data_IF_975752546500
#
_entry.id   IF_975752546500
#
_cell.length_a   1.000
_cell.length_b   1.000
_cell.length_c   1.000
_cell.angle_alpha   90.00
_cell.angle_beta   90.00
_cell.angle_gamma   90.00
#
_symmetry.space_group_name_H-M   'P 1'
#
loop_
_entity.id
_entity.type
_entity.pdbx_description
1 polymer ?
#
# COMPACT_ATOMS: atom_id res chain seq x y z
N UNK A 1 5.45 -17.68 -5.27
CA UNK A 1 6.46 -16.50 -5.91
C UNK A 1 5.83 -15.97 -7.30
N UNK A 2 4.98 -14.51 -6.78
CA UNK A 2 4.28 -13.74 -7.85
C UNK A 2 4.60 -13.47 -9.20
N UNK A 3 3.56 -12.87 -10.12
CA UNK A 3 4.36 -12.57 -11.35
C UNK A 3 4.66 -11.38 -11.25
N UNK A 4 4.19 -10.40 -10.60
CA UNK A 4 4.93 -9.09 -10.13
C UNK A 4 6.30 -9.55 -9.36
N UNK A 5 6.90 -10.20 -8.49
CA UNK A 5 8.10 -10.36 -7.85
C UNK A 5 8.99 -10.37 -9.26
N UNK A 6 8.18 -11.77 -10.22
CA UNK A 6 9.04 -12.04 -11.27
C UNK A 6 9.51 -10.85 -12.45
N UNK A 7 8.58 -9.90 -12.38
CA UNK A 7 8.46 -8.69 -13.58
C UNK A 7 9.37 -7.79 -12.53
N UNK A 8 9.59 -7.39 -11.48
CA UNK A 8 10.36 -6.58 -10.62
C UNK A 8 11.86 -7.28 -10.51
N UNK A 9 12.00 -8.58 -10.23
CA UNK A 9 13.33 -9.01 -10.20
C UNK A 9 13.94 -8.93 -11.80
N UNK A 10 13.23 -8.97 -12.70
CA UNK A 10 13.69 -9.01 -14.41
C UNK A 10 13.74 -8.08 -14.89
N UNK A 11 13.07 -6.47 -14.58
CA UNK A 11 13.63 -4.93 -14.45
C UNK A 11 14.93 -4.57 -13.55
N UNK A 12 14.82 -4.95 -12.33
CA UNK A 12 16.00 -4.44 -11.74
C UNK A 12 16.99 -5.39 -11.97
N UNK A 13 17.05 -6.32 -12.12
CA UNK A 13 18.27 -7.53 -11.30
C UNK A 13 18.47 -8.05 -12.52
N UNK A 14 18.32 -8.41 -13.63
CA UNK A 14 18.12 -9.31 -14.63
C UNK A 14 19.84 -9.03 -15.64
N UNK A 15 20.56 -7.97 -15.45
CA UNK A 15 21.40 -7.56 -15.96
C UNK A 15 22.88 -8.32 -15.20
N UNK A 16 22.42 -8.22 -13.60
CA UNK A 16 23.30 -8.00 -12.67
C UNK A 16 23.61 -10.01 -12.61
N UNK A 17 22.03 -10.74 -12.48
CA UNK A 17 22.13 -12.09 -12.48
C UNK A 17 22.73 -12.72 -13.46
N UNK A 18 22.68 -12.40 -14.87
CA UNK A 18 23.42 -12.79 -16.16
C UNK A 18 24.94 -12.55 -15.58
N UNK A 19 25.36 -11.45 -15.24
CA UNK A 19 27.21 -11.07 -15.25
C UNK A 19 27.64 -11.97 -14.61
N UNK A 20 26.59 -11.97 -12.89
CA UNK A 20 27.18 -13.41 -12.25
C UNK A 20 27.07 -14.37 -12.53
N UNK A 21 25.96 -15.15 -13.52
CA UNK A 21 26.19 -16.66 -14.19
C UNK A 21 26.74 -16.20 -15.81
N UNK A 22 27.44 -15.80 -16.16
CA UNK A 22 28.47 -15.08 -16.78
C UNK A 22 29.95 -15.18 -16.02
N UNK A 23 30.30 -14.76 -14.95
CA UNK A 23 31.20 -15.32 -14.26
C UNK A 23 31.68 -16.84 -14.16
N UNK A 24 31.07 -17.38 -14.02
CA UNK A 24 30.94 -18.72 -13.63
C UNK A 24 30.89 -19.64 -14.61
N UNK A 25 30.43 -19.58 -15.88
CA UNK A 25 30.02 -20.03 -16.90
C UNK A 25 29.34 -19.24 -18.64
N UNK A 26 31.02 -18.76 -18.93
CA UNK A 26 30.47 -17.49 -19.70
C UNK A 26 29.30 -18.30 -21.79
N UNK A 27 29.11 -19.34 -21.28
CA UNK A 27 28.45 -19.96 -22.03
C UNK A 27 26.93 -19.45 -22.09
N UNK A 28 26.15 -19.24 -20.80
CA UNK A 28 24.86 -18.94 -20.60
C UNK A 28 24.86 -17.48 -21.20
N UNK A 29 24.01 -17.08 -21.84
CA UNK A 29 23.39 -15.74 -22.92
C UNK A 29 22.41 -15.20 -22.95
N UNK A 30 21.82 -16.23 -21.72
CA UNK A 30 20.08 -15.23 -21.22
C UNK A 30 19.76 -16.02 -19.77
N UNK A 31 18.69 -14.96 -19.33
CA UNK A 31 18.15 -15.88 -17.90
C UNK A 31 16.66 -15.42 -18.44
N UNK A 32 15.87 -16.61 -18.11
CA UNK A 32 14.61 -16.42 -18.09
C UNK A 32 13.52 -16.74 -16.13
N UNK A 33 13.54 -15.93 -15.91
CA UNK A 33 12.81 -15.86 -14.58
C UNK A 33 11.13 -16.56 -14.31
N UNK A 34 11.09 -17.63 -14.25
CA UNK A 34 9.59 -18.01 -14.14
C UNK A 34 8.92 -18.16 -13.28
N UNK A 35 7.39 -17.68 -13.21
CA UNK A 35 6.51 -18.22 -11.75
C UNK A 35 5.84 -19.69 -11.94
N UNK A 36 6.32 -20.43 -10.83
CA UNK A 36 5.74 -21.91 -10.77
C UNK A 36 4.20 -21.48 -10.31
N UNK A 37 3.06 -21.35 -11.15
CA UNK A 37 1.40 -21.30 -10.95
C UNK A 37 1.29 -22.63 -10.09
N UNK A 38 0.87 -22.32 -8.80
CA UNK A 38 0.08 -23.55 -8.08
C UNK A 38 -1.06 -24.07 -8.61
N UNK A 39 -1.38 -25.14 -8.47
CA UNK A 39 -2.75 -25.65 -9.44
C UNK A 39 -3.75 -25.10 -8.35
N UNK A 40 -4.69 -24.57 -9.13
CA UNK A 40 -5.90 -23.95 -8.73
C UNK A 40 -6.42 -22.99 -7.70
N UNK A 41 -6.78 -22.06 -8.34
CA UNK A 41 -7.60 -21.27 -7.99
C UNK A 41 -8.81 -21.03 -9.25
N UNK A 42 -9.25 -21.97 -9.73
CA UNK A 42 -10.74 -21.90 -10.23
C UNK A 42 -11.52 -20.57 -10.10
N UNK A 43 -12.09 -20.10 -9.90
CA UNK A 43 -13.25 -18.83 -10.12
C UNK A 43 -13.80 -19.44 -8.43
N UNK A 44 -13.33 -19.23 -7.29
CA UNK A 44 -13.71 -19.60 -5.95
C UNK A 44 -14.72 -18.30 -5.80
N UNK A 45 -15.63 -18.32 -5.59
CA UNK A 45 -16.55 -16.91 -4.52
C UNK A 45 -15.82 -17.12 -3.71
N UNK A 46 -14.77 -16.84 -3.09
CA UNK A 46 -14.19 -16.89 -1.49
C UNK A 46 -15.00 -15.57 -1.13
N UNK A 47 -16.05 -16.51 -0.31
CA UNK A 47 -16.20 -15.63 0.76
C UNK A 47 -15.33 -15.45 1.79
N UNK A 48 -15.11 -13.73 1.48
CA UNK A 48 -14.41 -13.21 2.74
C UNK A 48 -14.94 -13.61 3.97
N UNK A 49 -14.63 -13.66 5.34
CA UNK A 49 -14.63 -14.35 6.13
C UNK A 49 -15.88 -13.24 6.69
N UNK A 50 -17.20 -13.91 6.51
CA UNK A 50 -18.04 -12.97 6.75
C UNK A 50 -18.52 -12.57 7.95
N UNK A 51 -18.01 -13.47 8.90
CA UNK A 51 -17.79 -13.31 10.17
C UNK A 51 -17.45 -12.08 10.94
N UNK A 52 -15.82 -12.06 10.35
CA UNK A 52 -14.79 -11.42 10.40
C UNK A 52 -14.67 -9.78 10.49
N UNK A 53 -15.60 -9.30 8.89
CA UNK A 53 -16.00 -8.69 8.66
C UNK A 53 -17.30 -7.67 8.84
N UNK A 54 -18.89 -8.66 9.47
CA UNK A 54 -19.98 -8.88 10.17
C UNK A 54 -19.95 -8.35 11.36
N UNK A 55 -18.50 -9.00 12.62
CA UNK A 55 -18.77 -8.02 13.62
C UNK A 55 -17.56 -6.48 14.01
N UNK A 56 -17.01 -6.06 13.10
CA UNK A 56 -17.09 -4.94 12.87
C UNK A 56 -18.02 -3.75 13.21
N UNK A 57 -18.17 -3.63 13.79
CA UNK A 57 -18.71 -2.18 14.80
C UNK A 57 -19.92 -1.58 13.92
N UNK A 58 -21.00 -2.44 13.92
CA UNK A 58 -22.23 -1.61 13.23
C UNK A 58 -22.38 -0.44 13.62
N UNK A 59 -21.61 0.31 14.82
CA UNK A 59 -21.82 1.49 15.45
C UNK A 59 -21.20 2.36 15.03
N UNK A 60 -20.01 2.57 14.07
CA UNK A 60 -19.35 4.00 13.62
C UNK A 60 -19.31 4.10 12.17
N UNK A 61 -19.43 2.83 11.13
CA UNK A 61 -19.82 2.80 9.88
C UNK A 61 -20.85 3.98 8.99
N UNK A 62 -21.17 4.48 9.71
CA UNK A 62 -22.89 4.89 9.72
C UNK A 62 -23.71 6.65 8.79
N UNK A 63 -21.68 6.87 9.07
CA UNK A 63 -21.53 8.36 7.70
C UNK A 63 -20.91 8.20 6.77
N UNK A 64 -21.10 8.64 5.75
CA UNK A 64 -21.05 8.73 4.42
C UNK A 64 -19.08 9.18 3.91
N UNK A 65 -18.84 9.16 4.93
CA UNK A 65 -17.18 8.78 5.20
C UNK A 65 -16.35 7.46 5.08
N UNK A 66 -16.00 7.17 3.99
CA UNK A 66 -15.41 6.23 3.29
C UNK A 66 -14.50 6.26 4.10
N UNK A 67 -13.80 7.66 4.02
CA UNK A 67 -12.17 7.90 4.98
C UNK A 67 -12.20 7.98 5.71
N UNK A 68 -10.90 7.61 6.72
CA UNK A 68 -10.93 7.84 8.06
C UNK A 68 -10.25 9.68 8.05
N UNK A 69 -10.20 9.75 9.14
CA UNK A 69 -9.86 10.82 9.64
C UNK A 69 -8.57 11.30 10.01
N UNK A 70 -7.93 12.18 10.34
CA UNK A 70 -6.57 12.46 10.47
C UNK A 70 -6.30 13.09 12.12
N UNK A 71 -6.23 12.14 12.67
CA UNK A 71 -5.71 12.69 14.59
C UNK A 71 -4.84 14.06 14.66
N UNK A 72 -5.81 15.10 15.15
CA UNK A 72 -4.74 16.33 15.26
C UNK A 72 -3.56 15.94 15.96
N UNK A 73 -3.40 15.43 16.57
CA UNK A 73 -2.21 14.87 18.00
C UNK A 73 -1.16 14.36 17.11
N UNK A 74 -1.18 13.90 15.68
CA UNK A 74 0.08 13.05 15.20
C UNK A 74 0.29 14.15 13.80
N UNK A 75 0.93 15.02 14.29
CA UNK A 75 1.85 16.16 13.80
C UNK A 75 3.31 15.88 13.92
N UNK A 76 4.07 16.16 12.78
CA UNK A 76 5.66 16.75 12.68
C UNK A 76 6.33 17.25 14.42
N UNK A 77 5.55 18.36 14.42
CA UNK A 77 5.63 19.17 15.97
C UNK A 77 5.76 18.53 17.50
N UNK A 78 5.08 17.80 16.97
CA UNK A 78 4.54 16.39 18.58
C UNK A 78 5.55 15.14 18.19
N UNK A 79 6.32 14.68 17.06
CA UNK A 79 7.05 13.51 16.79
C UNK A 79 8.36 13.96 17.83
N UNK A 80 8.92 13.11 18.52
CA UNK A 80 10.55 13.33 19.12
C UNK A 80 11.35 12.47 18.21
N UNK A 81 12.17 12.88 17.65
CA UNK A 81 12.87 12.82 16.97
C UNK A 81 14.22 12.02 17.77
N UNK A 82 14.97 11.03 16.82
CA UNK A 82 16.19 10.27 17.68
C UNK A 82 16.78 9.29 16.73
N UNK A 83 17.90 9.22 16.97
CA UNK A 83 18.97 7.77 16.36
C UNK A 83 18.16 6.48 15.69
N UNK A 84 16.74 5.89 16.59
CA UNK A 84 16.33 4.95 15.90
C UNK A 84 15.42 5.10 14.68
N UNK A 85 15.00 6.11 14.94
CA UNK A 85 13.78 6.68 14.30
C UNK A 85 13.70 8.03 13.20
N UNK A 86 15.08 8.57 13.28
CA UNK A 86 15.65 9.95 12.33
C UNK A 86 15.81 9.33 10.97
N UNK A 87 15.56 7.86 10.09
CA UNK A 87 15.51 7.76 8.67
C UNK A 87 14.13 7.99 8.45
N UNK A 88 13.07 7.23 8.96
CA UNK A 88 11.68 7.34 9.15
C UNK A 88 10.95 8.62 8.98
N UNK A 89 11.40 9.51 10.23
CA UNK A 89 11.56 10.77 9.77
C UNK A 89 11.64 12.00 8.80
N UNK A 90 12.85 11.45 8.35
CA UNK A 90 13.63 12.30 7.43
C UNK A 90 12.76 11.65 5.92
N UNK A 91 12.91 10.62 5.80
CA UNK A 91 11.99 10.06 4.87
C UNK A 91 9.91 10.30 4.39
N UNK A 92 9.80 10.60 5.69
CA UNK A 92 8.48 11.45 5.79
C UNK A 92 8.70 12.70 6.02
N UNK A 93 9.22 13.36 6.44
CA UNK A 93 9.07 14.89 5.70
C UNK A 93 9.36 15.06 4.11
N UNK A 94 10.75 14.36 3.60
CA UNK A 94 10.77 14.38 2.41
C UNK A 94 9.71 13.87 1.39
N UNK A 95 9.08 13.38 1.70
CA UNK A 95 7.46 12.79 1.10
C UNK A 95 6.47 14.06 1.22
N UNK A 96 6.55 14.78 2.16
CA UNK A 96 5.50 15.76 2.90
C UNK A 96 5.67 16.73 1.70
N UNK A 97 7.18 17.47 2.06
CA UNK A 97 7.54 18.73 1.63
C UNK A 97 7.68 18.68 -0.51
N UNK A 98 7.26 17.39 -0.83
CA UNK A 98 7.55 16.90 -2.33
C UNK A 98 6.41 17.70 -3.00
N UNK A 99 6.67 18.53 -4.18
CA UNK A 99 5.58 19.40 -4.43
C UNK A 99 4.90 18.69 -5.80
N UNK A 100 5.29 17.35 -6.49
CA UNK A 100 5.38 16.95 -7.63
C UNK A 100 4.65 15.43 -7.64
N UNK A 101 4.49 15.09 -8.91
CA UNK A 101 3.97 14.06 -9.31
C UNK A 101 5.24 12.90 -9.28
N UNK A 102 5.53 12.06 -8.70
CA UNK A 102 6.24 11.33 -8.11
C UNK A 102 7.32 11.48 -7.41
N UNK A 103 7.72 11.82 -6.29
CA UNK A 103 8.75 11.77 -5.63
C UNK A 103 9.92 10.49 -5.47
N UNK A 104 10.94 10.66 -5.69
CA UNK A 104 12.09 9.28 -5.67
C UNK A 104 11.57 8.30 -4.26
N UNK A 105 10.69 8.86 -3.22
CA UNK A 105 10.69 7.85 -2.58
C UNK A 105 8.99 7.58 -2.53
N UNK A 106 8.19 7.11 -3.92
CA UNK A 106 6.63 6.80 -4.35
C UNK A 106 6.90 5.61 -4.38
N UNK A 107 6.27 4.52 -3.98
CA UNK A 107 5.63 4.42 -2.62
C UNK A 107 6.47 4.41 -1.23
N UNK A 108 6.15 5.39 -0.45
CA UNK A 108 7.21 5.25 1.21
C UNK A 108 6.68 4.42 1.82
N UNK A 109 6.97 3.18 1.90
CA UNK A 109 6.60 2.26 3.20
C UNK A 109 7.63 2.37 4.18
N UNK A 110 6.88 2.72 5.17
CA UNK A 110 7.16 2.54 7.05
C UNK A 110 6.69 1.11 7.36
N UNK A 111 7.71 0.27 8.06
CA UNK A 111 8.20 -0.47 8.79
C UNK A 111 8.64 -0.31 9.91
N UNK A 112 7.97 -1.21 10.71
CA UNK A 112 8.53 -1.64 12.79
C UNK A 112 7.56 -2.03 13.48
N UNK A 113 8.21 -2.53 14.67
CA UNK A 113 7.00 -2.72 15.48
C UNK A 113 6.03 -2.30 16.16
N UNK A 114 5.26 -2.18 16.68
CA UNK A 114 4.21 -2.00 17.98
C UNK A 114 4.78 -0.56 18.14
N UNK A 115 4.04 0.27 17.89
CA UNK A 115 4.37 1.76 18.85
C UNK A 115 5.65 2.65 18.23
N UNK A 116 6.27 2.04 17.44
CA UNK A 116 7.22 2.82 16.94
C UNK A 116 6.90 3.81 16.07
N UNK A 117 5.61 4.77 16.06
CA UNK A 117 5.41 5.86 15.12
C UNK A 117 4.83 5.95 14.03
N UNK A 118 4.72 4.52 13.53
CA UNK A 118 4.14 4.38 12.07
C UNK A 118 3.34 5.40 11.63
N UNK A 119 2.49 5.13 12.24
CA UNK A 119 0.90 5.66 12.19
C UNK A 119 0.59 7.28 12.89
N UNK A 120 1.35 7.38 13.45
CA UNK A 120 1.86 8.73 14.01
C UNK A 120 2.55 9.81 12.36
N UNK A 121 3.69 9.23 12.21
CA UNK A 121 4.72 9.89 10.98
C UNK A 121 3.32 9.75 9.39
N UNK A 122 2.54 8.77 9.88
CA UNK A 122 1.50 8.68 8.31
C UNK A 122 0.57 10.58 8.46
N UNK A 123 0.25 10.29 9.78
CA UNK A 123 -0.80 11.51 10.14
C UNK A 123 -0.05 12.60 9.75
N UNK A 124 1.01 12.35 10.44
CA UNK A 124 1.80 13.90 10.39
C UNK A 124 2.13 14.43 8.84
N UNK A 125 2.34 13.33 7.67
CA UNK A 125 2.37 13.84 6.04
C UNK A 125 1.21 14.43 5.92
N UNK A 126 0.18 13.20 6.22
CA UNK A 126 -1.04 14.32 5.81
C UNK A 126 -1.36 15.69 6.48
N UNK A 127 -1.01 15.67 7.92
CA UNK A 127 -1.25 17.27 7.83
C UNK A 127 -0.64 18.57 7.43
N UNK A 128 0.40 18.05 7.17
CA UNK A 128 1.99 18.64 6.51
C UNK A 128 1.14 19.36 5.39
N UNK A 129 0.91 18.35 4.37
CA UNK A 129 0.53 18.44 3.28
C UNK A 129 -1.20 19.15 3.48
N UNK A 130 -2.05 19.19 3.98
CA UNK A 130 -3.25 19.88 4.24
C UNK A 130 -2.99 21.31 4.69
N UNK A 131 -1.70 21.21 5.46
CA UNK A 131 -1.53 22.89 5.83
C UNK A 131 -1.13 23.48 4.43
N UNK A 132 0.06 22.86 3.95
CA UNK A 132 0.79 23.41 3.18
C UNK A 132 -0.13 23.73 1.84
N UNK A 133 -0.95 23.18 1.62
CA UNK A 133 -1.62 23.49 0.25
C UNK A 133 -2.99 22.40 0.15
N UNK A 134 -3.93 22.87 0.62
CA UNK A 134 -5.26 22.95 1.18
C UNK A 134 -6.25 22.17 0.24
N UNK A 135 -5.51 23.02 -0.75
CA UNK A 135 -6.48 22.60 -2.43
C UNK A 135 -6.23 20.54 -2.16
N UNK A 136 -5.06 20.27 -2.14
CA UNK A 136 -4.96 18.77 -2.49
C UNK A 136 -5.58 17.61 -1.48
N UNK A 137 -5.95 16.77 -2.27
CA UNK A 137 -6.84 15.61 -1.48
C UNK A 137 -6.09 14.55 -0.91
N UNK A 138 -6.18 14.81 0.03
CA UNK A 138 -4.80 13.82 1.40
C UNK A 138 -6.08 12.77 1.57
N UNK A 139 -6.34 11.37 1.31
CA UNK A 139 -7.07 10.16 1.99
C UNK A 139 -6.51 9.74 2.66
N UNK A 140 -6.69 9.25 4.03
CA UNK A 140 -6.46 7.94 4.76
C UNK A 140 -7.83 6.76 5.45
N UNK A 141 -6.86 5.80 4.93
CA UNK A 141 -7.37 3.92 5.71
C UNK A 141 -7.06 3.49 5.99
N UNK A 142 -7.62 2.48 6.61
CA UNK A 142 -6.45 1.28 6.89
C UNK A 142 -6.93 0.16 5.64
N UNK A 143 -6.06 -0.61 5.96
CA UNK A 143 -5.64 -1.66 4.97
C UNK A 143 -7.01 -2.82 4.70
N UNK A 144 -7.61 -2.92 6.01
CA UNK A 144 -8.85 -3.78 6.21
C UNK A 144 -10.38 -2.99 5.57
N UNK A 145 -10.28 -1.42 5.68
CA UNK A 145 -11.06 -0.88 5.20
C UNK A 145 -11.12 -0.45 3.73
N UNK A 146 -10.04 -0.40 3.61
CA UNK A 146 -9.55 -0.42 2.31
C UNK A 146 -10.15 -1.84 1.14
N UNK A 147 -9.80 -2.81 1.75
CA UNK A 147 -10.25 -4.11 1.07
C UNK A 147 -11.92 -4.46 0.91
N UNK A 148 -12.85 -3.66 2.51
CA UNK A 148 -13.96 -4.04 2.58
C UNK A 148 -14.43 -3.12 1.23
N UNK A 149 -14.60 -2.05 0.70
CA UNK A 149 -14.79 -0.96 -0.34
C UNK A 149 -14.89 -1.55 -1.41
N UNK A 150 -13.56 -2.12 -1.49
CA UNK A 150 -13.01 -2.94 -2.95
C UNK A 150 -13.95 -3.91 -3.23
N UNK A 151 -14.01 -4.98 -2.50
CA UNK A 151 -14.96 -5.86 -2.49
C UNK A 151 -16.15 -5.51 -2.30
N UNK A 152 -17.02 -4.60 -1.75
CA UNK A 152 -18.42 -4.14 -2.00
C UNK A 152 -18.34 -3.45 -3.14
N UNK A 153 -18.04 -3.05 -3.92
CA UNK A 153 -17.87 -2.04 -4.73
C UNK A 153 -17.71 -3.23 -6.05
N UNK A 154 -17.01 -4.19 -5.77
CA UNK A 154 -17.09 -5.33 -6.86
C UNK A 154 -18.43 -6.41 -6.64
N UNK A 155 -19.04 -6.45 -5.80
CA UNK A 155 -20.39 -7.24 -5.47
C UNK A 155 -21.44 -6.35 -5.78
N UNK A 156 -20.99 -5.21 -6.12
CA UNK A 156 -22.44 -3.82 -6.30
C UNK A 156 -21.94 -3.67 -7.60
N UNK A 157 -21.15 -4.59 -8.68
CA UNK A 157 -20.68 -3.89 -10.32
C UNK A 157 -20.36 -2.57 -10.29
N UNK A 158 -19.97 -1.94 -9.13
CA UNK A 158 -19.58 -0.23 -9.02
C UNK A 158 -18.03 0.05 -9.10
N UNK A 159 -17.10 -0.29 -9.27
CA UNK A 159 -15.76 -0.95 -9.82
C UNK A 159 -15.00 0.02 -10.03
N UNK A 160 -16.17 0.80 -11.22
CA UNK A 160 -15.23 2.19 -12.33
C UNK A 160 -15.29 2.97 -10.91
N UNK A 161 -16.48 3.38 -10.48
CA UNK A 161 -17.35 4.09 -9.38
C UNK A 161 -15.95 4.12 -8.49
N UNK A 162 -15.79 3.04 -7.88
CA UNK A 162 -14.57 3.29 -6.62
C UNK A 162 -13.42 3.85 -7.42
N UNK A 163 -12.59 3.41 -8.20
CA UNK A 163 -11.58 3.16 -8.89
C UNK A 163 -11.14 5.56 -9.12
N UNK A 164 -12.26 5.92 -9.86
CA UNK A 164 -12.44 6.99 -9.90
C UNK A 164 -12.26 8.06 -8.63
N UNK A 165 -13.14 7.77 -7.49
CA UNK A 165 -12.47 8.23 -6.17
C UNK A 165 -11.62 8.47 -5.91
N UNK A 166 -10.35 6.98 -6.14
CA UNK A 166 -9.11 7.19 -5.70
C UNK A 166 -8.04 8.11 -6.88
N UNK A 167 -8.73 8.23 -8.19
CA UNK A 167 -7.97 8.64 -9.38
C UNK A 167 -7.62 9.99 -8.95
N UNK A 168 -8.97 10.75 -8.40
CA UNK A 168 -9.34 12.19 -7.68
C UNK A 168 -8.36 12.45 -6.67
N UNK A 169 -7.56 11.20 -5.73
CA UNK A 169 -6.98 11.61 -5.05
C UNK A 169 -5.40 11.82 -5.13
N UNK A 170 -4.78 12.97 -4.35
CA UNK A 170 -3.43 13.65 -4.56
C UNK A 170 -2.61 12.62 -3.49
N UNK A 171 -2.74 11.93 -2.47
CA UNK A 171 -1.98 11.59 -1.52
C UNK A 171 -3.13 10.19 -0.91
N UNK A 172 -2.91 9.12 -1.17
CA UNK A 172 -3.29 7.89 -0.78
C UNK A 172 -2.43 7.32 0.43
N UNK A 173 -2.91 7.49 1.42
CA UNK A 173 -2.06 6.67 2.93
C UNK A 173 -2.76 5.56 3.37
N UNK A 174 -2.28 4.21 2.99
CA UNK A 174 -2.83 3.32 3.79
C UNK A 174 -2.06 2.70 5.23
N UNK A 175 -3.00 2.56 6.61
CA UNK A 175 -2.13 2.07 7.72
C UNK A 175 -2.35 0.43 7.61
N UNK A 176 -1.70 0.01 8.71
CA UNK A 176 -2.25 -1.30 9.16
C UNK A 176 -2.39 -2.50 8.06
N UNK A 177 -1.49 -2.28 6.89
CA UNK A 177 -1.18 -3.85 6.03
C UNK A 177 -1.11 -4.80 7.02
N UNK A 178 -0.21 -4.59 8.17
CA UNK A 178 -0.39 -6.30 8.77
C UNK A 178 -1.45 -7.15 8.76
N UNK A 179 -2.48 -6.67 9.08
CA UNK A 179 -3.88 -6.88 9.05
C UNK A 179 -4.92 -7.67 8.38
N UNK A 180 -4.15 -7.37 6.96
CA UNK A 180 -4.21 -8.05 5.17
C UNK A 180 -3.32 -9.16 5.49
N UNK A 181 -1.81 -9.45 6.38
CA UNK A 181 -0.71 -10.27 5.93
C UNK A 181 -1.47 -11.37 6.73
N UNK A 182 -0.74 -12.51 5.98
CA UNK A 182 -1.06 -13.77 6.73
C UNK A 182 -2.38 -15.04 6.32
N UNK A 183 -2.69 -14.41 5.26
CA UNK A 183 -3.29 -15.54 4.74
C UNK A 183 -2.77 -15.23 2.99
N UNK A 184 -2.15 -15.98 2.30
CA UNK A 184 -1.73 -15.66 0.85
C UNK A 184 -2.58 -15.23 0.44
N UNK A 185 -4.02 -15.79 -0.04
CA UNK A 185 -4.74 -15.20 -1.08
C UNK A 185 -5.59 -13.69 -0.51
N UNK A 186 -5.35 -13.35 0.81
CA UNK A 186 -5.85 -12.50 0.75
C UNK A 186 -4.74 -11.09 0.46
N UNK A 187 -3.45 -10.81 0.86
CA UNK A 187 -2.24 -10.45 0.47
C UNK A 187 -2.52 -10.04 -0.87
N UNK A 188 -1.86 -11.09 -1.36
CA UNK A 188 -2.11 -11.47 -2.98
C UNK A 188 -2.98 -10.16 -3.28
N UNK A 189 -4.17 -10.92 -3.12
CA UNK A 189 -5.38 -9.59 -3.70
C UNK A 189 -5.52 -8.33 -3.43
N UNK A 190 -4.82 -7.88 -1.90
CA UNK A 190 -4.37 -6.73 -1.73
C UNK A 190 -3.86 -5.87 -2.84
N UNK A 191 -2.53 -6.56 -3.47
CA UNK A 191 -1.25 -5.70 -4.21
C UNK A 191 -2.17 -5.85 -5.38
N UNK A 192 -2.74 -7.15 -6.31
CA UNK A 192 -3.23 -6.93 -7.59
C UNK A 192 -4.63 -5.76 -7.56
N UNK A 193 -5.01 -5.37 -6.51
CA UNK A 193 -6.64 -4.80 -6.45
C UNK A 193 -5.42 -3.01 -6.34
N UNK A 194 -4.76 -3.14 -5.08
CA UNK A 194 -3.60 -1.57 -5.16
C UNK A 194 -3.20 -1.38 -6.30
N UNK A 195 -2.53 -2.13 -7.34
CA UNK A 195 -1.90 -1.45 -8.45
C UNK A 195 -3.01 -1.35 -9.20
N UNK A 196 -3.97 -2.10 -9.51
CA UNK A 196 -4.93 -1.98 -10.53
C UNK A 196 -5.90 -0.09 -10.19
N UNK A 197 -5.50 0.13 -9.06
CA UNK A 197 -5.92 1.41 -8.85
C UNK A 197 -5.01 2.45 -9.28
N UNK A 198 -3.68 1.98 -8.80
CA UNK A 198 -1.98 2.95 -9.67
C UNK A 198 -1.94 3.10 -10.94
N UNK A 199 -2.23 1.77 -11.66
CA UNK A 199 -2.61 1.73 -12.97
C UNK A 199 -3.52 2.77 -13.73
#
# INVERSE_FOLDING_TARGET
>A
PTNFVRDWIKSKYSMVILQLFQHYNNTIKSIEIITKELPGITQTVIELPTKTFADIGSSELNTGNIFSTLDVRFTFDNFVVGAPNELAYAAARAVAESSGAVSESNPLFLYGGVGLGKTHLMHAIGWYIKQNNPSRKVIYMSAEKFMYQFVKALRNKEVISFKEKFRSVDVLMIDDIQFICGKDSTQEEFFHTFNTLID
#
